data_IF_018945556382
#
_entry.id   IF_018945556382
#
_cell.length_a   1.000
_cell.length_b   1.000
_cell.length_c   1.000
_cell.angle_alpha   90.00
_cell.angle_beta   90.00
_cell.angle_gamma   90.00
#
_symmetry.space_group_name_H-M   'P 1'
#
loop_
_entity.id
_entity.type
_entity.pdbx_description
1 polymer ?
#
# COMPACT_ATOMS: atom_id res chain seq x y z
N UNK A 1 15.15 -55.76 -13.32
CA UNK A 1 16.42 -54.60 -12.79
C UNK A 1 15.17 -54.09 -11.97
N UNK A 2 14.13 -54.85 -10.81
CA UNK A 2 14.99 -55.52 -9.21
C UNK A 2 15.42 -54.74 -8.83
N UNK A 3 14.70 -54.14 -7.60
CA UNK A 3 14.77 -54.12 -6.22
C UNK A 3 14.04 -53.62 -5.40
N UNK A 4 13.22 -54.58 -4.70
CA UNK A 4 12.28 -54.68 -3.55
C UNK A 4 13.19 -54.48 -2.35
N UNK A 5 12.69 -54.32 -0.97
CA UNK A 5 11.75 -53.52 -0.14
C UNK A 5 12.38 -53.41 1.36
N UNK A 6 11.96 -52.50 1.63
CA UNK A 6 12.10 -52.46 3.98
C UNK A 6 10.88 -52.60 4.03
N UNK A 7 11.05 -53.48 5.11
CA UNK A 7 9.68 -54.47 5.99
C UNK A 7 9.69 -53.67 7.06
N UNK A 8 8.25 -53.67 7.87
CA UNK A 8 7.82 -54.07 8.98
C UNK A 8 6.76 -53.80 8.99
N UNK A 9 5.75 -55.01 9.32
CA UNK A 9 5.22 -55.94 9.87
C UNK A 9 5.48 -55.55 11.84
N UNK A 10 3.90 -55.41 12.09
CA UNK A 10 3.21 -55.57 13.41
C UNK A 10 1.74 -55.90 13.15
N UNK A 11 1.14 -56.93 12.95
CA UNK A 11 0.66 -57.70 13.65
C UNK A 11 -0.52 -57.22 14.54
N UNK A 12 -1.87 -58.29 14.10
CA UNK A 12 -3.65 -58.38 13.89
C UNK A 12 -3.36 -58.84 15.36
N UNK A 13 -4.72 -58.35 16.02
CA UNK A 13 -5.78 -59.06 17.18
C UNK A 13 -5.64 -58.40 18.49
N UNK A 14 -6.91 -58.05 18.13
CA UNK A 14 -8.11 -58.12 19.07
C UNK A 14 -7.91 -57.66 20.51
N UNK A 15 -8.55 -56.70 21.05
CA UNK A 15 -9.53 -56.77 22.70
C UNK A 15 -10.36 -55.64 22.99
N UNK A 16 -11.35 -56.20 23.43
CA UNK A 16 -12.72 -55.77 23.63
C UNK A 16 -11.89 -54.24 24.57
N UNK A 17 -12.79 -53.01 24.51
CA UNK A 17 -14.12 -52.48 25.87
C UNK A 17 -13.98 -51.16 25.37
N UNK A 18 -15.14 -50.77 25.45
CA UNK A 18 -16.27 -49.86 25.09
C UNK A 18 -15.83 -48.24 25.65
N UNK A 19 -15.81 -47.09 24.98
CA UNK A 19 -16.61 -46.10 25.82
C UNK A 19 -17.35 -45.17 25.14
N UNK A 20 -18.84 -45.03 25.30
CA UNK A 20 -19.36 -43.76 24.29
C UNK A 20 -18.76 -43.22 23.76
N UNK A 21 -18.72 -42.93 22.44
CA UNK A 21 -17.54 -41.90 22.13
C UNK A 21 -18.57 -40.68 21.70
N UNK A 22 -18.44 -39.58 22.69
CA UNK A 22 -19.29 -38.01 22.64
C UNK A 22 -18.41 -37.99 21.48
N UNK A 23 -19.36 -37.62 20.43
CA UNK A 23 -18.76 -36.42 19.42
C UNK A 23 -18.83 -34.98 19.90
N UNK A 24 -17.45 -34.48 19.85
CA UNK A 24 -17.56 -33.41 20.18
C UNK A 24 -17.21 -32.21 18.80
N UNK A 25 -18.72 -32.03 18.60
CA UNK A 25 -19.39 -31.10 17.57
C UNK A 25 -18.30 -30.05 17.91
N UNK A 26 -17.45 -30.29 17.24
CA UNK A 26 -16.46 -29.02 16.93
C UNK A 26 -17.00 -27.82 15.90
N UNK A 27 -17.73 -26.85 16.94
CA UNK A 27 -17.93 -25.61 16.02
C UNK A 27 -16.89 -24.84 15.61
N UNK A 28 -15.95 -25.05 14.88
CA UNK A 28 -15.78 -23.73 14.13
C UNK A 28 -16.01 -23.25 13.36
N UNK A 29 -15.65 -21.47 14.09
CA UNK A 29 -16.23 -20.51 13.22
C UNK A 29 -16.16 -20.38 11.82
N UNK A 30 -17.07 -20.44 10.71
CA UNK A 30 -16.27 -19.65 9.27
C UNK A 30 -15.23 -18.86 9.04
N UNK A 31 -13.95 -19.24 8.56
CA UNK A 31 -12.81 -18.26 8.46
C UNK A 31 -13.57 -16.74 8.30
N UNK A 32 -13.12 -15.91 8.47
CA UNK A 32 -13.44 -14.62 7.99
C UNK A 32 -13.22 -14.32 7.03
N UNK A 33 -13.96 -13.70 5.95
CA UNK A 33 -13.63 -13.45 4.48
C UNK A 33 -12.07 -12.74 4.30
N UNK A 34 -11.32 -13.42 3.45
CA UNK A 34 -10.08 -12.99 3.24
C UNK A 34 -10.12 -11.31 1.81
N UNK A 35 -10.00 -10.10 2.28
CA UNK A 35 -10.20 -9.59 1.52
C UNK A 35 -9.49 -9.81 -0.02
N UNK A 36 -9.65 -9.42 -1.00
CA UNK A 36 -9.06 -9.52 -2.51
C UNK A 36 -7.75 -8.63 -2.22
N UNK A 37 -6.69 -9.32 -2.94
CA UNK A 37 -5.11 -8.86 -3.08
C UNK A 37 -5.13 -7.46 -3.44
N UNK A 38 -6.09 -6.82 -4.18
CA UNK A 38 -6.22 -5.92 -4.31
C UNK A 38 -6.11 -4.44 -3.26
N UNK A 39 -6.84 -5.22 -2.35
CA UNK A 39 -7.68 -4.52 -1.79
C UNK A 39 -6.62 -4.09 0.00
N UNK A 40 -5.73 -5.16 0.19
CA UNK A 40 -4.49 -5.10 0.64
C UNK A 40 -3.44 -4.59 0.20
N UNK A 41 -3.27 -4.27 -1.03
CA UNK A 41 -2.33 -3.67 -1.71
C UNK A 41 -2.77 -2.20 -0.88
N UNK A 42 -3.79 -1.80 -1.90
CA UNK A 42 -4.50 -0.52 -1.34
C UNK A 42 -4.08 0.15 0.12
N UNK A 43 -4.91 -0.76 1.01
CA UNK A 43 -4.64 -0.83 2.31
C UNK A 43 -3.20 -0.33 2.68
N UNK A 44 -2.41 -0.78 2.30
CA UNK A 44 -0.78 -0.95 2.57
C UNK A 44 -0.23 0.67 1.90
N UNK A 45 -0.70 1.04 1.19
CA UNK A 45 -0.65 2.06 0.17
C UNK A 45 -1.16 3.22 1.18
N UNK A 46 -2.03 3.28 1.76
CA UNK A 46 -2.70 4.71 2.32
C UNK A 46 -2.26 4.09 3.77
N UNK A 47 -1.66 3.19 4.46
CA UNK A 47 -0.80 3.09 5.77
C UNK A 47 0.32 4.11 5.19
N UNK A 48 1.36 3.24 4.35
CA UNK A 48 2.81 4.39 4.31
C UNK A 48 2.55 5.82 4.05
N UNK A 49 1.69 6.11 3.65
CA UNK A 49 0.82 7.33 3.62
C UNK A 49 0.45 8.67 4.40
N UNK A 50 -0.43 7.87 5.18
CA UNK A 50 -0.24 8.47 6.30
C UNK A 50 0.35 8.69 7.23
N UNK A 51 1.37 7.56 7.79
CA UNK A 51 2.23 7.58 8.63
C UNK A 51 3.57 8.36 8.13
N UNK A 52 3.80 8.50 6.58
CA UNK A 52 4.54 9.73 6.12
C UNK A 52 4.31 11.09 6.09
N UNK A 53 2.85 11.17 6.45
CA UNK A 53 2.48 12.58 5.94
C UNK A 53 2.52 13.37 7.71
N UNK A 54 1.98 12.38 8.57
CA UNK A 54 1.69 12.49 9.71
C UNK A 54 3.22 13.10 10.65
N UNK A 55 4.30 12.05 10.05
CA UNK A 55 5.55 11.90 10.49
C UNK A 55 6.28 13.94 9.65
N UNK A 56 6.01 13.98 8.74
CA UNK A 56 6.34 15.59 8.12
C UNK A 56 5.28 16.46 9.09
N UNK A 57 4.12 16.31 9.41
CA UNK A 57 3.93 17.40 9.90
C UNK A 57 4.21 17.46 11.34
N UNK A 58 4.74 16.31 12.28
CA UNK A 58 4.58 16.77 13.35
C UNK A 58 6.14 16.80 13.50
N UNK A 59 6.89 17.23 12.80
CA UNK A 59 8.11 17.52 12.35
C UNK A 59 8.85 18.82 12.23
N UNK A 60 7.63 19.73 11.92
CA UNK A 60 7.57 21.55 11.46
C UNK A 60 7.31 21.60 13.37
N UNK A 61 7.68 22.91 13.43
CA UNK A 61 7.38 24.78 14.54
C UNK A 61 6.49 24.95 14.69
N UNK A 62 6.12 25.06 12.65
CA UNK A 62 5.01 26.04 12.18
C UNK A 62 3.88 24.85 11.73
N UNK A 63 2.68 25.12 12.29
CA UNK A 63 1.71 24.39 11.66
C UNK A 63 1.66 24.03 9.98
N UNK A 64 2.09 22.84 9.60
CA UNK A 64 2.05 22.76 8.25
C UNK A 64 1.12 22.11 7.49
N UNK A 65 0.09 22.90 6.63
CA UNK A 65 -0.88 22.91 5.37
C UNK A 65 -0.39 21.23 4.53
N UNK A 66 -1.15 20.21 5.02
CA UNK A 66 -0.91 18.93 3.92
C UNK A 66 -1.31 19.69 2.88
N UNK A 67 -2.45 20.06 2.04
CA UNK A 67 -2.68 20.20 1.10
C UNK A 67 -1.41 20.68 -0.06
N UNK A 68 -1.03 22.25 0.21
CA UNK A 68 0.12 21.90 -0.76
C UNK A 68 1.05 21.08 -1.20
N UNK A 69 1.47 20.27 0.07
CA UNK A 69 2.56 19.47 0.24
C UNK A 69 2.00 17.90 -0.56
N UNK A 70 0.76 17.62 -0.41
CA UNK A 70 0.11 16.87 -1.12
C UNK A 70 0.10 16.56 -2.58
N UNK A 71 -0.33 17.93 -3.14
CA UNK A 71 -0.15 18.28 -4.30
C UNK A 71 1.18 18.40 -5.03
N UNK A 72 2.73 18.47 -4.57
CA UNK A 72 3.74 18.48 -5.07
C UNK A 72 3.66 17.35 -5.08
N UNK A 73 3.70 16.28 -3.80
CA UNK A 73 4.09 14.62 -3.94
C UNK A 73 3.78 14.44 -4.88
N UNK A 74 2.17 14.79 -5.20
CA UNK A 74 1.26 13.99 -6.56
C UNK A 74 1.85 14.64 -7.49
N UNK A 75 2.42 15.59 -7.99
CA UNK A 75 3.32 16.34 -9.33
C UNK A 75 4.69 15.40 -9.09
N UNK A 76 5.06 15.24 -8.26
CA UNK A 76 5.82 14.21 -8.27
C UNK A 76 5.94 12.36 -9.32
N UNK A 77 4.79 12.03 -9.38
CA UNK A 77 4.55 11.12 -9.90
C UNK A 77 5.07 11.35 -11.48
N UNK A 78 5.44 12.47 -12.36
CA UNK A 78 5.47 12.63 -13.38
C UNK A 78 7.36 12.49 -13.20
N UNK A 79 7.49 11.93 -12.63
CA UNK A 79 9.02 11.54 -12.88
C UNK A 79 8.74 9.73 -13.18
N UNK A 80 7.95 9.34 -12.92
CA UNK A 80 7.51 7.72 -13.43
C UNK A 80 6.74 7.34 -14.80
N UNK A 81 5.82 8.85 -15.10
CA UNK A 81 5.01 8.85 -16.15
C UNK A 81 5.07 10.27 -16.74
N UNK A 82 6.20 10.52 -17.31
CA UNK A 82 5.90 12.53 -17.70
C UNK A 82 4.55 12.55 -18.19
N UNK A 83 3.87 11.68 -18.64
CA UNK A 83 2.48 12.60 -19.37
C UNK A 83 1.90 12.80 -18.21
N UNK A 84 1.93 11.96 -17.22
CA UNK A 84 0.79 12.09 -15.92
C UNK A 84 0.96 13.65 -15.48
N UNK A 85 -0.09 14.85 -15.39
CA UNK A 85 -0.13 15.80 -14.87
C UNK A 85 -1.07 16.10 -13.51
N UNK A 86 -0.67 16.98 -12.91
CA UNK A 86 -1.35 17.25 -11.87
C UNK A 86 -1.67 18.74 -11.86
N UNK A 87 -2.56 19.40 -11.49
CA UNK A 87 -3.42 20.79 -11.60
C UNK A 87 -4.45 20.68 -10.67
N UNK A 88 -4.24 21.91 -9.63
CA UNK A 88 -4.60 22.20 -8.47
C UNK A 88 -5.50 23.18 -8.97
N UNK A 89 -6.86 23.31 -8.59
CA UNK A 89 -8.21 24.78 -8.89
C UNK A 89 -8.80 24.86 -7.58
N UNK A 90 -9.71 25.60 -8.11
CA UNK A 90 -10.95 26.16 -6.92
C UNK A 90 -11.35 24.88 -6.51
N UNK A 91 -11.75 23.84 -6.80
CA UNK A 91 -12.13 22.66 -6.29
C UNK A 91 -12.01 21.55 -6.28
N UNK A 92 -10.32 21.30 -6.72
CA UNK A 92 -9.71 20.26 -5.81
C UNK A 92 -8.86 20.24 -7.12
N UNK A 93 -8.48 19.11 -7.28
CA UNK A 93 -6.99 18.33 -8.06
C UNK A 93 -7.66 17.77 -9.26
N UNK A 94 -7.32 17.93 -10.24
CA UNK A 94 -7.57 17.31 -12.09
C UNK A 94 -6.35 17.11 -12.33
N UNK A 95 -6.29 15.64 -12.85
CA UNK A 95 -5.39 14.61 -12.95
C UNK A 95 -5.46 14.49 -14.08
N UNK A 96 -4.72 14.50 -15.16
CA UNK A 96 -4.50 14.05 -16.95
C UNK A 96 -3.49 12.99 -17.30
N UNK A 97 -3.67 12.54 -18.10
CA UNK A 97 -2.78 12.23 -18.89
C UNK A 97 -2.74 12.31 -20.25
N UNK A 98 -1.75 12.91 -20.69
CA UNK A 98 -1.26 14.07 -21.58
C UNK A 98 -3.28 15.05 -21.66
N UNK A 99 -3.77 15.22 -22.55
CA UNK A 99 -5.15 15.07 -22.69
C UNK A 99 -5.96 14.74 -22.11
N UNK A 100 -6.11 13.42 -21.75
CA UNK A 100 -6.82 12.31 -21.02
C UNK A 100 -7.12 12.81 -19.76
N UNK A 101 -8.43 13.45 -19.25
CA UNK A 101 -8.56 13.21 -18.45
C UNK A 101 -8.75 11.71 -17.47
N UNK A 102 -8.17 11.72 -16.10
CA UNK A 102 -7.82 10.90 -15.39
C UNK A 102 -8.83 10.68 -14.28
N UNK A 103 -8.97 11.37 -13.52
CA UNK A 103 -10.26 12.15 -12.64
C UNK A 103 -9.87 13.52 -11.91
N UNK A 104 -10.85 13.78 -11.58
CA UNK A 104 -10.91 15.22 -10.41
C UNK A 104 -11.17 14.57 -8.92
N UNK A 105 -10.31 14.79 -8.32
CA UNK A 105 -10.53 14.84 -6.83
C UNK A 105 -10.80 15.99 -6.08
N UNK A 106 -12.03 15.53 -5.28
CA UNK A 106 -11.82 17.06 -4.06
C UNK A 106 -11.16 17.12 -2.94
N UNK A 107 -10.97 18.13 -2.63
CA UNK A 107 -9.70 18.40 -1.13
C UNK A 107 -10.18 17.84 -0.20
N UNK A 108 -9.90 17.04 0.59
CA UNK A 108 -10.32 16.57 1.68
C UNK A 108 -11.31 17.83 2.87
N UNK A 109 -11.95 17.18 3.50
CA UNK A 109 -12.92 18.40 4.19
C UNK A 109 -12.03 18.73 5.53
N UNK A 110 -11.37 17.54 6.21
CA UNK A 110 -10.23 17.42 7.07
C UNK A 110 -8.76 17.80 6.48
N UNK A 111 -8.24 18.70 7.06
CA UNK A 111 -6.88 18.71 6.96
C UNK A 111 -5.88 17.29 7.88
N UNK A 112 -6.09 16.14 7.87
CA UNK A 112 -5.35 15.46 8.51
C UNK A 112 -4.98 14.03 7.65
N UNK A 113 -3.49 13.88 7.88
CA UNK A 113 -2.83 12.77 7.12
C UNK A 113 -3.25 11.84 6.32
N UNK A 114 -4.28 10.70 7.39
CA UNK A 114 -4.88 10.36 6.68
C UNK A 114 -5.86 10.53 5.64
N UNK A 115 -6.34 11.84 5.63
CA UNK A 115 -7.79 11.92 4.51
C UNK A 115 -6.94 12.47 3.39
N UNK A 116 -5.98 12.99 3.66
CA UNK A 116 -4.86 13.28 2.55
C UNK A 116 -4.34 11.70 1.69
N UNK A 117 -3.86 10.66 2.62
CA UNK A 117 -3.12 9.13 2.01
C UNK A 117 -4.16 8.86 1.51
N UNK A 118 -5.74 9.03 1.62
CA UNK A 118 -6.91 8.40 1.02
C UNK A 118 -6.87 8.82 -0.44
N UNK A 119 -7.03 10.21 -0.81
CA UNK A 119 -6.60 11.02 -2.10
C UNK A 119 -5.39 10.77 -2.65
N UNK A 120 -4.55 10.22 -1.84
CA UNK A 120 -3.11 10.08 -2.76
C UNK A 120 -3.02 8.60 -3.19
N UNK A 121 -4.08 7.69 -2.39
CA UNK A 121 -3.94 6.41 -3.20
C UNK A 121 -4.95 5.78 -4.04
N UNK A 122 -5.27 7.15 -4.10
CA UNK A 122 -7.06 6.85 -4.73
C UNK A 122 -6.47 7.69 -6.42
N UNK A 123 -5.98 8.57 -6.30
CA UNK A 123 -4.89 8.78 -7.45
C UNK A 123 -4.09 8.16 -8.11
N UNK A 124 -3.47 7.33 -7.44
CA UNK A 124 -2.09 6.39 -7.83
C UNK A 124 -2.99 5.32 -8.38
N UNK A 125 -4.05 5.03 -7.71
CA UNK A 125 -4.77 3.30 -8.38
C UNK A 125 -5.54 4.31 -9.48
N UNK A 126 -6.08 5.07 -9.90
CA UNK A 126 -6.56 5.77 -11.22
C UNK A 126 -5.83 5.67 -12.35
N UNK A 127 -4.82 6.58 -11.70
CA UNK A 127 -3.44 6.81 -13.23
C UNK A 127 -2.76 5.09 -13.34
N UNK A 128 -3.12 4.46 -12.52
CA UNK A 128 -2.67 3.06 -12.59
C UNK A 128 -3.36 2.30 -13.77
N UNK A 129 -4.97 2.67 -13.80
CA UNK A 129 -5.98 1.67 -14.29
C UNK A 129 -5.28 2.52 -16.11
N UNK A 130 -4.49 3.38 -16.16
CA UNK A 130 -4.57 4.00 -17.48
C UNK A 130 -3.48 4.40 -17.72
N UNK A 131 -2.46 4.73 -17.02
CA UNK A 131 -0.89 4.66 -17.39
C UNK A 131 -0.27 3.68 -17.06
N UNK A 132 0.52 2.74 -18.46
CA UNK A 132 1.47 1.53 -18.51
C UNK A 132 2.58 1.74 -17.78
N UNK A 133 3.31 2.54 -17.43
CA UNK A 133 4.21 2.69 -16.62
C UNK A 133 4.11 3.34 -15.15
N UNK A 134 2.85 3.93 -14.64
CA UNK A 134 2.40 4.22 -13.21
C UNK A 134 2.13 2.28 -13.49
N UNK A 135 1.72 1.29 -14.31
CA UNK A 135 1.02 0.08 -13.77
C UNK A 135 2.15 -1.16 -13.03
N UNK A 136 3.41 -0.50 -13.92
CA UNK A 136 4.83 -1.45 -13.69
C UNK A 136 5.64 -0.70 -12.46
N UNK A 137 5.62 0.33 -12.15
CA UNK A 137 5.73 0.97 -11.17
C UNK A 137 5.84 0.55 -9.94
N UNK A 138 6.83 -0.84 -9.19
CA UNK A 138 6.77 -1.13 -7.75
C UNK A 138 6.13 -0.11 -6.75
N UNK A 139 5.44 -0.51 -5.61
CA UNK A 139 4.85 0.52 -4.48
C UNK A 139 6.10 1.41 -4.09
N UNK A 140 7.33 0.71 -3.81
CA UNK A 140 8.53 1.48 -3.44
C UNK A 140 8.74 2.65 -4.13
N UNK A 141 8.75 2.69 -5.90
CA UNK A 141 9.12 3.41 -6.58
C UNK A 141 7.97 4.59 -6.43
N UNK A 142 6.70 4.03 -6.35
CA UNK A 142 5.76 5.13 -6.00
C UNK A 142 5.26 6.23 -4.84
N UNK A 143 5.94 5.28 -4.05
CA UNK A 143 6.31 6.10 -2.80
C UNK A 143 7.51 7.44 -2.47
N UNK A 144 8.76 6.83 -3.28
CA UNK A 144 9.48 7.76 -3.96
C UNK A 144 9.04 9.05 -4.32
N UNK A 145 8.56 8.45 -5.07
CA UNK A 145 8.10 9.95 -6.08
C UNK A 145 7.32 10.76 -5.77
N UNK A 146 6.76 10.32 -4.67
CA UNK A 146 5.52 10.64 -4.31
C UNK A 146 6.01 11.58 -2.58
N UNK A 147 6.54 11.21 -1.82
CA UNK A 147 7.52 11.74 -1.17
C UNK A 147 8.79 12.41 -1.72
N UNK A 148 9.54 12.42 -2.31
CA UNK A 148 10.33 13.13 -2.91
C UNK A 148 9.69 14.22 -3.15
N UNK A 149 8.60 14.15 -4.35
CA UNK A 149 8.09 15.48 -4.58
C UNK A 149 7.67 16.51 -3.54
N UNK A 150 7.08 15.80 -2.37
CA UNK A 150 6.03 16.16 -1.54
C UNK A 150 7.31 17.17 -1.01
N UNK A 151 8.63 16.54 -0.51
CA UNK A 151 9.71 17.56 0.00
C UNK A 151 10.50 17.95 -0.40
N UNK A 152 10.34 18.24 -1.90
CA UNK A 152 11.38 18.66 -2.66
C UNK A 152 11.41 20.69 -2.23
N UNK A 153 10.48 21.04 -1.82
CA UNK A 153 10.04 22.76 -1.56
C UNK A 153 10.04 22.38 0.03
N UNK A 154 10.67 21.35 0.82
CA UNK A 154 10.60 21.97 2.17
C UNK A 154 12.36 21.79 2.97
N UNK A 155 12.73 20.97 2.17
CA UNK A 155 14.44 21.00 2.19
C UNK A 155 14.99 20.21 1.26
N UNK A 156 16.29 20.65 0.67
CA UNK A 156 16.58 20.27 -0.61
C UNK A 156 17.62 19.16 -0.15
N UNK A 157 17.95 18.73 1.19
CA UNK A 157 18.15 17.16 0.97
C UNK A 157 17.71 16.09 2.01
N UNK A 158 16.58 16.46 1.92
CA UNK A 158 15.22 15.45 2.32
C UNK A 158 14.81 14.50 1.20
N UNK A 159 14.39 13.48 1.33
CA UNK A 159 14.34 12.27 0.23
C UNK A 159 13.75 11.61 1.07
N UNK A 160 12.62 10.45 0.37
CA UNK A 160 12.17 8.95 0.63
C UNK A 160 13.26 8.58 1.28
N UNK A 161 13.70 7.88 2.20
CA UNK A 161 15.02 7.21 2.58
C UNK A 161 13.75 5.23 2.71
N UNK A 162 13.69 4.83 1.43
CA UNK A 162 12.95 3.43 1.02
C UNK A 162 13.41 2.30 1.96
N UNK A 163 13.29 1.12 1.52
CA UNK A 163 13.56 -0.05 2.55
C UNK A 163 15.01 -0.32 1.91
N UNK A 164 15.69 0.11 1.19
CA UNK A 164 17.40 -0.20 0.94
C UNK A 164 17.95 0.80 1.79
N UNK A 165 17.58 2.08 1.98
CA UNK A 165 18.49 3.06 2.51
C UNK A 165 18.51 2.57 4.41
N UNK A 166 16.90 2.27 4.58
CA UNK A 166 16.44 1.99 5.79
C UNK A 166 17.46 0.42 6.36
N UNK A 167 18.15 -0.18 5.55
CA UNK A 167 18.29 -1.43 5.48
C UNK A 167 20.16 -1.10 5.79
N UNK A 168 20.61 -0.42 4.57
CA UNK A 168 21.89 0.18 4.66
C UNK A 168 22.19 0.81 6.55
N UNK A 169 21.41 1.68 7.09
CA UNK A 169 21.57 2.33 8.31
C UNK A 169 21.31 1.52 9.45
N UNK A 170 20.79 0.15 9.13
CA UNK A 170 20.44 -0.74 10.37
C UNK A 170 22.05 -1.15 10.80
N UNK A 171 23.21 -1.63 9.93
CA UNK A 171 24.63 -2.24 10.20
C UNK A 171 25.57 -0.80 10.66
#
# INVERSE_FOLDING_TARGET
MIRRPFRSAFLLVVLLWGPAVFGLAACAPPPPPVPPAGTLARLAVEDVFTVGYAGIQDRYIEPLTLGPLVTEGLRGLGVIDPALTVTEDRDGLSVALDDTPVGRYARPLEDSPRAWAILTTQVILDAREQSPDMRRASAEKLYQAVFDGALSGLDLFSRYAGVEEATRHRD
#
